data_IF_906311060275
#
_entry.id   IF_906311060275
#
_cell.length_a   1.000
_cell.length_b   1.000
_cell.length_c   1.000
_cell.angle_alpha   90.00
_cell.angle_beta   90.00
_cell.angle_gamma   90.00
#
_symmetry.space_group_name_H-M   'P 1'
#
loop_
_entity.id
_entity.type
_entity.pdbx_description
1 polymer ?
#
# COMPACT_ATOMS: atom_id res chain seq x y z
N UNK A 1 19.95 13.36 -17.75
CA UNK A 1 19.35 14.16 -16.61
C UNK A 1 18.28 13.34 -15.90
N UNK A 2 19.27 12.20 -15.61
CA UNK A 2 18.44 10.91 -14.82
C UNK A 2 17.95 11.70 -13.57
N UNK A 3 16.72 11.55 -13.18
CA UNK A 3 16.30 11.50 -12.06
C UNK A 3 16.38 10.55 -11.49
N UNK A 4 17.47 9.80 -10.40
CA UNK A 4 18.07 9.24 -10.04
C UNK A 4 17.44 8.40 -8.95
N UNK A 5 16.46 8.26 -8.88
CA UNK A 5 15.13 7.90 -7.69
C UNK A 5 14.99 6.38 -7.85
N UNK A 6 15.95 5.76 -8.37
CA UNK A 6 15.91 3.88 -8.28
C UNK A 6 16.49 2.80 -7.38
N UNK A 7 15.41 2.13 -6.40
CA UNK A 7 16.20 1.62 -5.57
C UNK A 7 17.91 0.95 -6.05
N UNK A 8 18.50 1.09 -4.98
CA UNK A 8 20.05 0.78 -5.16
C UNK A 8 20.26 -0.58 -5.42
N UNK A 9 20.18 -0.84 -7.14
CA UNK A 9 19.95 -2.21 -7.58
C UNK A 9 21.60 -2.23 -8.38
N UNK A 10 22.66 -3.11 -8.23
CA UNK A 10 23.59 -3.50 -8.74
C UNK A 10 23.13 -4.15 -10.05
N UNK A 11 23.75 -3.48 -11.11
CA UNK A 11 23.51 -4.08 -13.07
C UNK A 11 24.95 -4.42 -13.18
N UNK A 12 25.22 -6.18 -13.28
CA UNK A 12 26.16 -6.50 -13.85
C UNK A 12 26.01 -6.86 -15.65
N UNK A 13 26.99 -6.24 -16.40
CA UNK A 13 26.92 -6.52 -17.94
C UNK A 13 28.20 -8.17 -17.54
N UNK A 14 27.13 -9.02 -18.49
CA UNK A 14 27.80 -10.49 -18.85
C UNK A 14 28.12 -10.62 -20.43
N UNK A 15 29.15 -11.29 -20.85
CA UNK A 15 29.44 -11.43 -22.17
C UNK A 15 28.60 -11.79 -23.25
N UNK A 16 27.58 -12.40 -22.63
CA UNK A 16 26.62 -12.96 -23.18
C UNK A 16 25.05 -11.99 -23.53
N UNK A 17 25.57 -10.65 -23.39
CA UNK A 17 24.21 -9.64 -23.43
C UNK A 17 23.22 -9.87 -22.47
N UNK A 18 23.43 -10.57 -21.05
CA UNK A 18 22.75 -10.93 -20.02
C UNK A 18 22.92 -9.35 -18.90
N UNK A 19 22.39 -9.02 -18.65
CA UNK A 19 21.86 -8.15 -17.16
C UNK A 19 22.12 -8.87 -16.48
N UNK A 20 22.77 -8.94 -15.74
CA UNK A 20 22.74 -9.58 -13.90
C UNK A 20 22.09 -8.36 -13.33
N UNK A 21 20.62 -8.23 -12.55
CA UNK A 21 20.11 -7.25 -11.21
C UNK A 21 20.67 -8.29 -10.10
N UNK A 22 21.17 -7.66 -9.66
CA UNK A 22 21.85 -7.57 -8.18
C UNK A 22 20.62 -6.76 -6.89
N UNK A 23 19.90 -7.26 -6.20
CA UNK A 23 19.67 -6.11 -5.16
C UNK A 23 19.94 -6.85 -3.76
N UNK A 24 20.32 -7.81 -3.32
CA UNK A 24 20.88 -8.14 -1.99
C UNK A 24 22.35 -8.90 -1.48
N UNK A 25 22.59 -9.12 -0.78
CA UNK A 25 24.02 -10.04 -0.87
C UNK A 25 24.08 -11.35 -0.38
N UNK A 26 22.84 -11.42 0.14
CA UNK A 26 22.14 -13.58 -0.37
C UNK A 26 21.77 -14.14 -1.63
N UNK A 27 21.59 -12.82 -2.80
CA UNK A 27 21.47 -12.96 -3.82
C UNK A 27 23.03 -13.00 -4.69
N UNK A 28 23.84 -12.08 -4.07
CA UNK A 28 25.14 -12.17 -4.65
C UNK A 28 26.26 -13.42 -4.16
N UNK A 29 25.74 -14.28 -3.19
CA UNK A 29 26.58 -15.30 -2.47
C UNK A 29 25.72 -16.55 -3.20
N UNK A 30 25.17 -16.97 -3.49
CA UNK A 30 23.89 -18.05 -4.59
C UNK A 30 24.51 -17.28 -5.88
N UNK A 31 24.76 -16.67 -6.49
CA UNK A 31 25.34 -16.49 -7.58
C UNK A 31 26.67 -16.57 -7.76
N UNK A 32 27.39 -16.08 -6.76
CA UNK A 32 28.94 -16.01 -7.06
C UNK A 32 29.32 -17.41 -5.86
N UNK A 33 28.64 -18.17 -5.52
CA UNK A 33 29.04 -19.45 -4.80
C UNK A 33 30.69 -20.14 -4.82
N UNK A 34 30.78 -20.43 -6.46
CA UNK A 34 32.05 -20.81 -6.80
C UNK A 34 33.08 -20.07 -5.85
N UNK A 35 34.45 -20.96 -5.67
CA UNK A 35 35.26 -20.21 -5.06
C UNK A 35 36.14 -19.08 -6.05
N UNK A 36 36.14 -19.79 -7.16
CA UNK A 36 36.42 -19.13 -8.53
C UNK A 36 36.29 -17.62 -8.96
N UNK A 37 34.82 -17.43 -8.34
CA UNK A 37 34.41 -15.92 -8.47
C UNK A 37 34.38 -14.95 -7.30
N UNK A 38 35.06 -15.91 -6.47
CA UNK A 38 35.36 -15.10 -5.12
C UNK A 38 35.64 -13.77 -4.99
N UNK A 39 36.33 -13.51 -5.83
CA UNK A 39 36.83 -11.88 -6.31
C UNK A 39 35.70 -10.96 -7.07
N UNK A 40 34.93 -11.53 -8.19
CA UNK A 40 33.90 -10.83 -8.36
C UNK A 40 32.38 -11.22 -7.29
N UNK A 41 32.32 -11.98 -6.69
CA UNK A 41 31.72 -11.74 -5.57
C UNK A 41 31.57 -10.44 -4.24
N UNK A 42 32.95 -10.57 -3.86
CA UNK A 42 33.43 -9.35 -3.24
C UNK A 42 33.35 -7.68 -3.88
N UNK A 43 33.55 -8.02 -4.84
CA UNK A 43 33.38 -6.59 -5.69
C UNK A 43 31.96 -6.61 -5.95
N UNK A 44 31.29 -7.14 -5.95
CA UNK A 44 29.34 -7.01 -6.21
C UNK A 44 29.04 -6.65 -4.94
N UNK A 45 29.55 -7.12 -3.49
CA UNK A 45 28.96 -6.44 -2.28
C UNK A 45 29.44 -5.08 -2.06
N UNK A 46 30.82 -4.73 -2.54
CA UNK A 46 31.54 -3.46 -2.07
C UNK A 46 30.66 -2.65 -3.17
N UNK A 47 30.35 -3.19 -4.31
CA UNK A 47 29.47 -1.74 -5.30
C UNK A 47 27.70 -1.67 -5.04
N UNK A 48 27.19 -2.81 -4.10
CA UNK A 48 25.94 -2.84 -3.75
C UNK A 48 26.08 -1.75 -2.38
N UNK A 49 26.72 -1.96 -1.70
CA UNK A 49 27.30 -1.51 -0.75
C UNK A 49 27.20 0.24 -0.85
N UNK A 50 28.04 0.49 -1.63
CA UNK A 50 28.29 1.98 -1.98
C UNK A 50 27.28 2.25 -2.63
N UNK A 51 26.33 1.84 -3.61
CA UNK A 51 25.09 2.34 -4.26
C UNK A 51 24.13 2.33 -3.24
N UNK A 52 23.97 1.60 -2.07
CA UNK A 52 22.82 1.27 -0.89
C UNK A 52 23.66 3.14 0.15
N UNK A 53 24.52 3.48 0.28
CA UNK A 53 25.38 4.71 1.18
C UNK A 53 24.97 5.94 0.27
N UNK A 54 25.02 5.42 -0.93
CA UNK A 54 24.68 6.81 -2.01
C UNK A 54 23.17 6.46 -1.32
N UNK A 55 22.18 5.51 -1.86
CA UNK A 55 20.93 5.64 -1.60
C UNK A 55 20.32 6.68 -0.19
N UNK A 56 20.73 5.71 1.11
CA UNK A 56 21.08 6.45 2.32
C UNK A 56 20.82 7.88 2.35
N UNK A 57 22.33 7.80 1.75
CA UNK A 57 22.89 9.71 1.85
C UNK A 57 21.59 10.69 1.16
N UNK A 58 21.39 10.45 0.21
CA UNK A 58 19.87 10.86 -0.46
C UNK A 58 19.08 10.95 0.15
N UNK A 59 18.84 9.38 0.44
CA UNK A 59 17.20 9.93 1.16
C UNK A 59 17.21 10.46 2.65
N UNK A 60 18.44 10.37 3.29
CA UNK A 60 18.41 11.32 4.53
C UNK A 60 18.47 12.64 3.77
N UNK A 61 19.22 13.35 3.14
CA UNK A 61 19.41 14.56 2.40
C UNK A 61 18.02 14.95 2.12
N UNK A 62 16.71 14.24 1.26
CA UNK A 62 15.91 14.62 0.61
C UNK A 62 14.84 14.51 1.98
N UNK A 63 15.02 13.84 3.32
CA UNK A 63 14.01 13.98 4.35
C UNK A 63 13.21 12.83 3.77
N UNK A 64 13.57 11.88 2.67
CA UNK A 64 12.74 10.84 2.10
C UNK A 64 12.53 9.89 3.52
N UNK A 65 13.92 9.20 4.31
CA UNK A 65 14.37 8.49 5.76
C UNK A 65 12.80 9.26 6.38
N UNK A 66 12.82 9.97 6.98
CA UNK A 66 11.64 11.05 7.46
C UNK A 66 10.23 10.71 7.29
N UNK A 67 10.22 10.70 5.88
CA UNK A 67 8.69 10.77 5.27
C UNK A 67 8.27 9.36 5.25
N UNK A 68 9.03 8.00 5.19
CA UNK A 68 9.11 6.72 4.99
C UNK A 68 8.64 6.41 6.43
N UNK A 69 9.46 6.80 7.36
CA UNK A 69 9.35 6.56 8.64
C UNK A 69 7.74 6.84 9.40
N UNK A 70 7.66 8.32 8.83
CA UNK A 70 5.99 9.02 9.50
C UNK A 70 5.08 7.96 8.72
N UNK A 71 5.25 7.80 7.33
CA UNK A 71 4.54 6.65 6.52
C UNK A 71 4.38 5.21 7.54
N UNK A 72 5.04 4.54 7.64
CA UNK A 72 5.39 3.73 8.56
C UNK A 72 4.56 3.44 9.45
N UNK A 73 4.72 4.67 10.38
CA UNK A 73 4.07 5.00 11.66
C UNK A 73 2.64 5.07 11.71
N UNK A 74 2.29 5.92 10.42
CA UNK A 74 0.53 6.49 10.14
C UNK A 74 0.18 4.83 10.03
N UNK A 75 0.53 3.63 8.77
CA UNK A 75 0.08 2.68 8.52
C UNK A 75 -0.04 1.82 9.48
N UNK A 76 0.69 1.47 10.76
CA UNK A 76 0.41 0.93 11.74
C UNK A 76 -0.18 1.64 12.55
N UNK A 77 -0.35 2.70 12.69
CA UNK A 77 -1.96 3.80 13.58
C UNK A 77 -3.18 3.18 13.02
N UNK A 78 -3.18 3.19 11.65
CA UNK A 78 -4.22 3.06 10.79
C UNK A 78 -4.63 1.67 10.96
N UNK A 79 -3.82 0.56 10.98
CA UNK A 79 -3.99 -0.96 10.99
C UNK A 79 -4.09 -1.27 12.61
N UNK A 80 -3.66 -0.55 13.41
CA UNK A 80 -4.56 -0.63 14.90
C UNK A 80 -5.89 -0.16 15.26
N UNK A 81 -6.15 1.32 14.41
CA UNK A 81 -7.93 1.76 14.75
C UNK A 81 -8.79 0.82 14.22
N UNK A 82 -8.14 0.52 12.64
CA UNK A 82 -9.36 -0.37 11.90
C UNK A 82 -9.19 -2.15 12.16
N UNK A 83 -8.15 -2.26 13.35
CA UNK A 83 -8.65 -4.04 13.84
C UNK A 83 -9.49 -3.29 15.09
N UNK A 84 -9.15 -2.33 16.09
CA UNK A 84 -9.76 -1.89 16.79
C UNK A 84 -11.87 -1.22 16.55
N UNK A 85 -11.70 -1.02 15.45
CA UNK A 85 -13.10 -0.38 14.51
C UNK A 85 -13.83 -1.69 14.32
N UNK A 86 -13.14 -2.88 13.79
CA UNK A 86 -13.52 -4.12 13.63
C UNK A 86 -14.15 -4.97 14.60
N UNK A 87 -13.20 -5.00 15.83
CA UNK A 87 -14.07 -5.89 16.59
C UNK A 87 -14.64 -5.18 17.92
N UNK A 88 -15.39 -3.45 17.53
CA UNK A 88 -16.28 -2.84 18.62
C UNK A 88 -17.35 -2.93 18.11
N UNK A 89 -18.19 -3.81 19.15
CA UNK A 89 -19.78 -3.74 18.88
C UNK A 89 -20.42 -2.94 17.97
N UNK A 90 -20.84 -2.96 16.34
CA UNK A 90 -21.57 -1.96 15.60
C UNK A 90 -23.77 -1.94 16.34
N UNK A 91 -23.27 -0.77 16.50
CA UNK A 91 -25.03 -0.49 17.03
C UNK A 91 -26.55 -0.32 16.03
N UNK A 92 -25.33 0.12 14.47
CA UNK A 92 -26.26 0.60 13.46
C UNK A 92 -25.84 -0.30 12.48
N UNK A 93 -26.59 -0.47 10.86
CA UNK A 93 -26.25 -0.76 9.90
C UNK A 93 -25.10 -0.36 9.28
N UNK A 94 -24.99 1.20 9.68
CA UNK A 94 -23.79 2.19 9.06
C UNK A 94 -22.89 1.49 9.93
N UNK A 95 -22.55 1.59 11.09
CA UNK A 95 -21.69 0.94 11.80
C UNK A 95 -21.09 -0.65 11.28
N UNK A 96 -21.97 -1.39 10.85
CA UNK A 96 -21.52 -2.88 10.10
C UNK A 96 -21.09 -2.61 8.73
N UNK A 97 -21.07 -1.45 8.44
CA UNK A 97 -20.43 -0.90 6.82
C UNK A 97 -19.45 -0.42 6.94
N UNK A 98 -18.96 -0.06 7.74
CA UNK A 98 -18.40 0.69 7.59
C UNK A 98 -17.27 -0.19 8.44
N UNK A 99 -17.35 -1.25 9.39
CA UNK A 99 -16.62 -2.23 10.00
C UNK A 99 -16.23 -3.28 8.33
N UNK A 100 -16.76 -3.54 7.70
CA UNK A 100 -17.43 -4.55 6.57
C UNK A 100 -15.67 -3.74 5.73
N UNK A 101 -16.04 -2.38 5.34
CA UNK A 101 -15.21 -1.56 4.54
C UNK A 101 -13.91 -1.16 4.86
N UNK A 102 -13.61 -1.33 5.86
CA UNK A 102 -12.03 -1.86 6.82
C UNK A 102 -11.59 -2.99 6.63
N UNK A 103 -12.28 -3.96 6.71
CA UNK A 103 -11.94 -5.24 6.69
C UNK A 103 -11.43 -5.69 4.90
N UNK A 104 -11.79 -5.63 4.11
CA UNK A 104 -11.70 -5.04 2.52
C UNK A 104 -10.18 -4.25 2.49
N UNK A 105 -10.47 -2.72 3.01
CA UNK A 105 -9.26 -2.15 2.52
C UNK A 105 -8.18 -2.88 3.30
N UNK A 106 -8.04 -3.46 4.80
CA UNK A 106 -6.91 -3.95 4.98
C UNK A 106 -6.21 -5.29 4.19
N UNK A 107 -7.00 -6.22 3.91
CA UNK A 107 -6.81 -7.36 2.88
C UNK A 107 -6.24 -6.85 1.61
N UNK A 108 -6.33 -5.69 0.93
CA UNK A 108 -6.61 -5.07 -0.35
C UNK A 108 -5.04 -4.68 -0.21
N UNK A 109 -4.94 -4.33 0.30
CA UNK A 109 -3.10 -3.53 1.22
C UNK A 109 -2.30 -4.98 1.72
N UNK A 110 -2.80 -5.86 1.47
CA UNK A 110 -1.54 -7.12 2.38
C UNK A 110 -1.90 -8.32 1.30
N UNK A 111 -2.84 -8.72 0.40
CA UNK A 111 -2.73 -9.80 -0.25
C UNK A 111 -2.73 -9.84 -1.52
N UNK A 112 -1.86 -9.89 -2.21
CA UNK A 112 -1.81 -10.32 -3.80
C UNK A 112 -2.10 -11.62 -4.16
N UNK A 113 -2.63 -12.52 -3.42
CA UNK A 113 -2.26 -14.10 -3.03
C UNK A 113 -3.84 -14.78 -2.63
N UNK A 114 -4.46 -14.07 -2.07
CA UNK A 114 -5.55 -14.52 -0.86
C UNK A 114 -6.87 -14.67 -2.28
N UNK A 115 -7.42 -16.02 -2.21
CA UNK A 115 -8.71 -15.67 -2.44
C UNK A 115 -9.77 -15.85 -2.50
N UNK A 116 -9.90 -14.31 -1.16
CA UNK A 116 -10.95 -14.49 -0.33
C UNK A 116 -12.73 -13.54 -1.35
N UNK A 117 -13.67 -13.82 -1.53
CA UNK A 117 -14.80 -13.23 -2.03
C UNK A 117 -14.94 -12.01 -2.13
N UNK A 118 -13.52 -11.39 -2.36
CA UNK A 118 -14.29 -9.71 -2.60
C UNK A 118 -15.03 -9.07 -3.32
N UNK A 119 -15.47 -9.71 -4.71
CA UNK A 119 -16.78 -8.93 -5.43
C UNK A 119 -17.90 -9.42 -4.01
N UNK A 120 -18.19 -10.51 -4.04
CA UNK A 120 -19.39 -10.95 -3.28
C UNK A 120 -19.62 -9.97 -1.49
N UNK A 121 -18.19 -9.97 -1.09
CA UNK A 121 -18.41 -8.59 0.20
C UNK A 121 -18.35 -7.21 -0.11
N UNK A 122 -17.55 -6.77 -1.37
CA UNK A 122 -18.27 -5.39 -1.99
C UNK A 122 -19.37 -5.45 -2.25
N UNK A 123 -20.48 -6.26 -2.46
CA UNK A 123 -21.93 -6.16 -2.82
C UNK A 123 -22.86 -5.97 -1.24
N UNK A 124 -22.00 -7.15 -0.63
CA UNK A 124 -22.89 -7.22 0.50
C UNK A 124 -22.50 -5.64 1.26
N UNK A 125 -21.69 -4.95 0.92
CA UNK A 125 -21.26 -3.46 1.68
C UNK A 125 -22.12 -2.65 1.09
N UNK A 126 -22.44 -2.62 -0.42
CA UNK A 126 -23.45 -1.72 -1.21
C UNK A 126 -24.83 -1.99 -0.57
N UNK A 127 -25.55 -3.48 -0.58
CA UNK A 127 -26.23 -3.75 -0.02
C UNK A 127 -26.37 -3.13 2.00
N UNK A 128 -25.72 -3.29 2.76
CA UNK A 128 -25.46 -2.41 3.48
C UNK A 128 -25.17 -1.12 4.13
N UNK A 129 -24.65 -0.22 2.79
CA UNK A 129 -24.82 1.22 2.74
C UNK A 129 -26.53 1.44 2.22
N UNK A 130 -26.66 0.84 1.73
CA UNK A 130 -28.51 1.18 0.64
C UNK A 130 -29.01 1.24 1.89
N UNK A 131 -29.01 -0.03 2.78
CA UNK A 131 -30.47 0.16 4.24
C UNK A 131 -30.03 0.68 5.01
N UNK A 132 -28.49 0.98 5.24
CA UNK A 132 -27.94 2.05 6.21
C UNK A 132 -28.94 3.83 6.26
N UNK A 133 -28.28 3.78 4.48
CA UNK A 133 -28.96 5.35 4.24
C UNK A 133 -30.92 5.24 4.20
N UNK A 134 -31.41 4.13 4.24
CA UNK A 134 -33.22 4.20 4.28
C UNK A 134 -33.60 4.10 6.13
N UNK A 135 -32.65 3.56 6.65
CA UNK A 135 -33.00 3.87 8.12
C UNK A 135 -32.73 5.06 8.49
N UNK A 136 -31.67 5.70 7.80
CA UNK A 136 -31.09 7.62 8.68
C UNK A 136 -32.44 8.23 7.89
N UNK A 137 -33.09 8.34 6.80
CA UNK A 137 -34.09 8.62 6.14
C UNK A 137 -35.86 8.52 6.29
N UNK A 138 -35.82 7.66 7.65
CA UNK A 138 -36.95 7.45 8.01
C UNK A 138 -37.83 8.75 8.36
N UNK A 139 -38.50 9.17 7.72
CA UNK A 139 -39.30 10.70 7.97
C UNK A 139 -40.15 10.31 9.20
N UNK A 140 -39.77 11.09 10.86
CA UNK A 140 -40.81 11.42 11.59
C UNK A 140 -41.85 11.55 10.93
N UNK A 141 -42.94 11.74 10.44
CA UNK A 141 -43.66 11.73 10.13
C UNK A 141 -44.64 13.12 11.12
N UNK A 142 -43.90 14.46 11.05
CA UNK A 142 -44.63 15.48 11.55
C UNK A 142 -44.81 16.45 10.31
N UNK A 143 -45.79 16.51 9.99
CA UNK A 143 -46.54 16.57 8.92
C UNK A 143 -45.95 18.53 8.71
N UNK A 144 -45.06 19.00 8.46
CA UNK A 144 -44.70 20.45 8.05
C UNK A 144 -44.34 20.33 6.70
N UNK A 145 -44.66 21.20 5.93
CA UNK A 145 -44.55 21.79 4.37
C UNK A 145 -43.32 22.03 4.06
N UNK A 146 -42.63 21.38 2.92
CA UNK A 146 -41.68 21.18 2.09
C UNK A 146 -41.48 23.16 2.08
N UNK A 147 -40.16 23.30 2.11
CA UNK A 147 -39.35 24.59 1.39
C UNK A 147 -37.89 24.33 1.39
N UNK A 148 -37.50 23.55 -0.89
CA UNK A 148 -36.24 23.74 -0.88
C UNK A 148 -34.74 23.91 -0.28
N UNK A 149 -33.97 23.27 -0.90
CA UNK A 149 -32.74 23.45 -0.93
C UNK A 149 -32.14 22.60 0.15
N UNK A 150 -31.04 21.47 -0.86
CA UNK A 150 -29.71 21.29 -0.38
C UNK A 150 -29.41 20.21 -1.36
N UNK A 151 -28.80 20.57 -2.22
CA UNK A 151 -28.01 19.96 -3.09
C UNK A 151 -26.55 19.61 -2.92
N UNK A 152 -26.01 19.35 -2.34
CA UNK A 152 -24.78 19.49 -1.43
C UNK A 152 -24.15 17.73 -1.00
N UNK A 153 -24.34 16.71 -1.95
CA UNK A 153 -23.66 15.50 -1.31
C UNK A 153 -22.72 14.57 -2.44
N UNK A 154 -23.15 14.60 -3.80
CA UNK A 154 -23.13 13.69 -4.49
C UNK A 154 -21.53 14.44 -5.07
N UNK A 155 -20.95 14.90 -4.98
CA UNK A 155 -19.49 15.35 -5.37
C UNK A 155 -18.38 15.08 -5.01
N UNK A 156 -18.64 14.62 -3.51
CA UNK A 156 -17.50 14.10 -2.45
C UNK A 156 -17.28 13.10 -2.91
N UNK A 157 -17.63 12.23 -3.22
CA UNK A 157 -17.16 10.83 -4.01
C UNK A 157 -16.63 10.25 -5.18
N UNK A 158 -16.42 11.24 -5.91
CA UNK A 158 -15.63 11.40 -7.49
C UNK A 158 -14.53 11.68 -7.29
N UNK A 159 -13.79 12.18 -6.34
CA UNK A 159 -12.44 12.87 -6.52
C UNK A 159 -11.58 11.94 -5.59
N UNK A 160 -11.22 10.81 -5.52
CA UNK A 160 -10.21 9.92 -4.93
C UNK A 160 -10.28 9.31 -6.15
N UNK A 161 -10.10 9.29 -7.31
CA UNK A 161 -9.03 9.70 -7.70
C UNK A 161 -8.14 8.64 -7.95
N UNK A 162 -8.57 8.08 -8.96
CA UNK A 162 -7.41 6.98 -10.41
C UNK A 162 -6.18 8.01 -10.38
N UNK A 163 -5.37 7.69 -8.99
CA UNK A 163 -4.13 7.90 -9.09
C UNK A 163 -2.83 6.64 -8.66
N UNK A 164 -3.28 5.47 -9.35
CA UNK A 164 -2.57 4.14 -9.62
C UNK A 164 -1.00 4.82 -9.92
N UNK A 165 -0.36 5.11 -8.90
CA UNK A 165 0.91 5.05 -9.07
C UNK A 165 1.19 3.34 -9.18
N UNK A 166 1.74 3.01 -10.53
CA UNK A 166 2.05 1.39 -10.27
C UNK A 166 3.34 1.73 -9.61
N UNK A 167 3.28 1.09 -8.10
CA UNK A 167 4.13 0.85 -7.31
C UNK A 167 4.07 -0.54 -7.06
N UNK A 168 4.55 -1.63 -8.07
CA UNK A 168 4.39 -2.95 -8.28
C UNK A 168 5.32 -3.28 -8.86
N UNK A 169 6.57 -3.14 -8.51
CA UNK A 169 7.52 -4.74 -8.58
C UNK A 169 8.28 -4.76 -7.66
N UNK A 170 8.49 -4.33 -6.53
CA UNK A 170 9.74 -4.77 -5.68
C UNK A 170 9.23 -4.86 -4.47
N UNK A 171 9.53 -6.55 -4.54
CA UNK A 171 8.86 -6.87 -2.84
C UNK A 171 9.97 -6.33 -1.96
N UNK A 172 9.58 -6.12 -0.98
CA UNK A 172 10.84 -5.73 0.33
C UNK A 172 11.84 -6.63 0.28
N UNK A 173 12.99 -6.48 0.11
CA UNK A 173 14.15 -7.69 0.41
C UNK A 173 14.62 -7.11 1.78
N UNK A 174 13.95 -7.20 2.81
CA UNK A 174 14.33 -7.35 3.98
C UNK A 174 13.63 -7.87 5.41
N UNK A 175 13.69 -9.33 5.38
CA UNK A 175 13.70 -9.90 6.77
C UNK A 175 14.82 -10.98 6.52
#
# INVERSE_FOLDING_TARGET
MCIAGGFPLLRLKLPEDRALVLQSFEQIEKIFEAPELANLRNFAKAELERLQNRWDHLAEHHGYTQAFAAEINAAEEETALAKNLVYTPAKTITGIAAKLHCIIGIHDAFCDESPAPWPELLELLEDLIRLGSADEFAPATCGCSMNHADETFSELIISSGNCAVDFNSSKKPFD
#
